data_IF_321018147550
#
_entry.id   IF_321018147550
#
_cell.length_a   1.000
_cell.length_b   1.000
_cell.length_c   1.000
_cell.angle_alpha   90.00
_cell.angle_beta   90.00
_cell.angle_gamma   90.00
#
_symmetry.space_group_name_H-M   'P 1'
#
loop_
_entity.id
_entity.type
_entity.pdbx_description
1 polymer ?
#
# COMPACT_ATOMS: atom_id res chain seq x y z
N UNK A 1 -9.06 1.81 -16.80
CA UNK A 1 -8.56 1.23 -16.38
C UNK A 1 -8.60 1.33 -14.86
N UNK A 2 -8.31 0.35 -14.23
CA UNK A 2 -8.61 0.35 -12.37
C UNK A 2 -7.12 0.28 -11.72
N UNK A 3 -7.31 1.64 -10.90
CA UNK A 3 -5.43 0.82 -9.76
C UNK A 3 -6.42 0.96 -8.70
N UNK A 4 -5.41 0.00 -7.88
CA UNK A 4 -5.60 -0.09 -6.44
C UNK A 4 -4.01 -0.19 -5.88
N UNK A 5 -4.12 0.58 -4.47
CA UNK A 5 -3.18 0.22 -3.15
C UNK A 5 -2.81 -0.72 -3.12
N UNK A 6 -1.97 -1.02 -2.57
CA UNK A 6 -1.38 -2.48 -2.19
C UNK A 6 -0.55 -2.35 -1.10
N UNK A 7 -0.16 -3.08 -0.15
CA UNK A 7 0.73 -2.63 1.09
C UNK A 7 1.41 -3.96 1.45
N UNK A 8 2.22 -4.34 1.33
CA UNK A 8 2.84 -5.65 2.07
C UNK A 8 3.86 -5.12 3.07
N UNK A 9 4.09 -5.75 4.08
CA UNK A 9 4.37 -5.66 5.34
C UNK A 9 5.09 -7.32 5.77
N UNK A 10 6.17 -6.91 6.03
CA UNK A 10 6.64 -8.37 7.11
C UNK A 10 7.31 -7.97 7.68
N UNK A 11 6.78 -9.00 9.17
CA UNK A 11 6.79 -8.45 10.47
C UNK A 11 7.18 -10.06 10.86
N UNK A 12 8.84 -9.80 11.49
CA UNK A 12 8.77 -11.36 12.12
C UNK A 12 9.01 -12.34 11.48
N UNK A 13 9.17 -11.72 9.90
CA UNK A 13 9.74 -13.22 8.55
C UNK A 13 8.13 -13.33 8.00
N UNK A 14 7.01 -12.90 8.49
CA UNK A 14 5.67 -13.46 8.11
C UNK A 14 4.90 -12.51 7.29
N UNK A 15 4.49 -12.42 6.23
CA UNK A 15 4.41 -11.56 4.92
C UNK A 15 2.84 -11.41 5.45
N UNK A 16 2.10 -9.80 4.94
CA UNK A 16 0.82 -9.62 5.44
C UNK A 16 0.71 -8.60 4.54
N UNK A 17 -0.35 -9.06 3.21
CA UNK A 17 -0.99 -7.81 2.17
C UNK A 17 -2.09 -7.75 2.44
N UNK A 18 -1.79 -6.05 2.55
CA UNK A 18 -3.34 -5.44 2.90
C UNK A 18 -3.50 -4.30 1.62
N UNK A 19 -4.59 -4.41 1.21
CA UNK A 19 -4.95 -3.66 0.29
C UNK A 19 -6.48 -2.63 0.47
N UNK A 20 -6.49 -1.14 -0.13
CA UNK A 20 -7.39 -0.49 -0.05
C UNK A 20 -8.50 -1.02 -0.72
N UNK A 21 -9.79 -0.91 -0.31
CA UNK A 21 -10.64 -1.01 -1.22
C UNK A 21 -11.36 0.39 -1.67
N UNK A 22 -10.26 0.98 -1.86
CA UNK A 22 -10.37 2.32 -3.02
C UNK A 22 -9.90 1.83 -4.09
N UNK A 23 -10.35 2.32 -5.20
CA UNK A 23 -10.34 2.14 -6.43
C UNK A 23 -9.98 3.46 -6.97
N UNK A 24 -8.95 3.68 -7.68
CA UNK A 24 -8.55 4.71 -8.67
C UNK A 24 -8.59 4.49 -10.21
N UNK A 25 -8.76 5.88 -10.94
CA UNK A 25 -9.10 5.65 -12.03
C UNK A 25 -7.64 6.22 -12.50
N UNK A 26 -6.89 6.76 -12.05
CA UNK A 26 -5.72 6.89 -12.84
C UNK A 26 -4.65 6.35 -12.11
N UNK A 27 -3.51 6.22 -12.59
CA UNK A 27 -2.46 5.59 -11.75
C UNK A 27 -1.64 6.77 -10.94
N UNK A 28 -1.53 8.01 -11.55
CA UNK A 28 -1.54 9.47 -10.19
C UNK A 28 -2.29 9.66 -9.35
N UNK A 29 -3.45 9.07 -9.34
CA UNK A 29 -4.46 9.31 -8.36
C UNK A 29 -3.71 8.31 -7.10
N UNK A 30 -3.33 6.90 -7.44
CA UNK A 30 -3.41 6.14 -6.92
C UNK A 30 -2.04 5.89 -6.31
N UNK A 31 -0.96 6.56 -6.83
CA UNK A 31 0.25 6.92 -6.64
C UNK A 31 0.67 8.25 -5.43
N UNK A 32 -0.09 9.27 -5.70
CA UNK A 32 -0.57 10.10 -4.39
C UNK A 32 -1.01 9.33 -3.45
N UNK A 33 -2.40 8.45 -3.13
CA UNK A 33 -2.51 7.99 -2.35
C UNK A 33 -1.37 7.07 -2.00
N UNK A 34 -0.33 6.72 -2.12
CA UNK A 34 0.70 5.67 -2.13
C UNK A 34 1.41 6.33 -1.36
N UNK A 35 2.10 7.67 -1.73
CA UNK A 35 2.89 8.76 -1.00
C UNK A 35 2.23 9.13 0.44
N UNK A 36 0.71 9.15 0.38
CA UNK A 36 0.44 9.76 1.84
C UNK A 36 0.37 8.62 2.29
N UNK A 37 0.00 7.56 2.09
CA UNK A 37 0.05 6.21 2.96
C UNK A 37 1.66 6.12 3.73
N UNK A 38 2.58 5.82 2.75
CA UNK A 38 3.52 6.23 3.09
C UNK A 38 4.19 7.20 3.94
N UNK A 39 4.19 8.36 4.24
CA UNK A 39 3.91 9.35 4.91
C UNK A 39 3.03 9.01 6.24
N UNK A 40 1.87 8.62 6.28
CA UNK A 40 1.39 8.33 7.67
C UNK A 40 2.06 7.22 8.34
N UNK A 41 2.54 6.20 7.32
CA UNK A 41 3.13 4.87 8.15
C UNK A 41 4.74 5.36 8.87
N UNK A 42 5.33 6.15 8.32
CA UNK A 42 6.54 6.87 8.73
C UNK A 42 6.39 7.62 10.11
N UNK A 43 5.33 8.92 9.76
CA UNK A 43 4.83 9.37 11.17
C UNK A 43 4.02 8.70 12.51
N UNK A 44 3.61 7.32 12.30
CA UNK A 44 2.11 6.54 13.23
C UNK A 44 3.64 5.31 13.45
N UNK A 45 4.56 5.40 13.03
CA UNK A 45 5.16 3.28 12.84
C UNK A 45 5.60 3.43 14.41
N UNK A 46 5.25 2.74 15.32
CA UNK A 46 5.54 1.85 16.87
C UNK A 46 6.70 1.64 16.57
N UNK A 47 6.95 1.59 17.96
CA UNK A 47 8.65 1.34 17.87
C UNK A 47 8.36 -0.40 17.58
N UNK A 48 7.66 -0.74 17.80
CA UNK A 48 7.49 -2.31 18.06
C UNK A 48 7.62 -2.87 16.27
N UNK A 49 7.09 -1.67 15.56
CA UNK A 49 7.25 -2.12 13.85
C UNK A 49 8.29 -1.27 13.35
N UNK A 50 9.52 -0.83 13.99
CA UNK A 50 10.98 -0.17 13.34
C UNK A 50 11.34 -1.43 12.94
N UNK A 51 11.61 -2.50 13.10
CA UNK A 51 11.85 -3.82 12.61
C UNK A 51 11.55 -4.39 11.56
N UNK A 52 10.29 -4.23 10.87
CA UNK A 52 9.11 -4.64 9.96
C UNK A 52 9.13 -3.94 8.74
N UNK A 53 9.78 -4.45 7.87
CA UNK A 53 10.01 -4.27 6.41
C UNK A 53 8.90 -3.88 5.77
N UNK A 54 8.49 -3.08 4.81
CA UNK A 54 6.80 -2.57 4.01
C UNK A 54 7.25 -1.93 3.17
N UNK A 55 6.49 -2.38 1.98
CA UNK A 55 6.44 -1.95 0.41
C UNK A 55 5.20 -1.40 0.24
N UNK A 56 4.43 -0.44 -0.48
CA UNK A 56 3.38 0.50 -0.92
C UNK A 56 3.82 0.46 -2.40
N UNK A 57 2.53 0.06 -3.28
CA UNK A 57 2.63 0.51 -4.79
C UNK A 57 1.42 0.28 -5.02
N UNK A 58 1.07 0.76 -6.40
CA UNK A 58 0.42 0.57 -7.10
C UNK A 58 0.25 -0.97 -8.05
N UNK A 59 -1.10 -1.41 -8.28
CA UNK A 59 -1.37 -2.49 -9.69
C UNK A 59 -2.47 -2.05 -10.10
N UNK A 60 -2.62 -2.59 -11.09
CA UNK A 60 -3.43 -2.60 -11.85
C UNK A 60 -4.19 -3.29 -11.77
N UNK A 61 -5.80 -3.20 -12.15
CA UNK A 61 -6.70 -4.43 -11.79
C UNK A 61 -6.88 -4.61 -13.48
N UNK A 62 -7.40 -5.75 -14.19
CA UNK A 62 -7.71 -5.84 -15.08
C UNK A 62 -8.94 -5.75 -15.28
N UNK A 63 -9.70 -5.15 -15.82
CA UNK A 63 -11.49 -4.49 -15.93
C UNK A 63 -12.12 -6.52 -16.30
N UNK A 64 -12.62 -6.33 -15.36
CA UNK A 64 -13.57 -7.99 -15.20
C UNK A 64 -14.55 -7.65 -15.47
N UNK A 65 -15.33 -8.77 -16.67
CA UNK A 65 -16.38 -8.82 -17.52
C UNK A 65 -17.30 -9.42 -16.92
#
# INVERSE_FOLDING_TARGET
MTWVLVALFIFNGEPMVMSDNILYETEEQCSYAASKRREYLEATRPKSMWEADYWVWCTQIPKEV
#
